data_IF_827922303572
#
_entry.id   IF_827922303572
#
_cell.length_a   1.000
_cell.length_b   1.000
_cell.length_c   1.000
_cell.angle_alpha   90.00
_cell.angle_beta   90.00
_cell.angle_gamma   90.00
#
_symmetry.space_group_name_H-M   'P 1'
#
loop_
_entity.id
_entity.type
_entity.pdbx_description
1 polymer ?
#
# COMPACT_ATOMS: atom_id res chain seq x y z
N UNK A 1 18.05 20.36 -1.95
CA UNK A 1 16.91 20.89 -1.70
C UNK A 1 16.71 22.00 -0.96
N UNK A 2 16.97 21.68 0.06
CA UNK A 2 16.91 23.34 0.98
C UNK A 2 18.39 23.62 1.76
N UNK A 3 18.73 24.99 1.65
CA UNK A 3 19.59 25.95 1.29
C UNK A 3 20.48 26.13 2.82
N UNK A 4 19.33 26.24 3.71
CA UNK A 4 19.31 26.93 5.28
C UNK A 4 19.25 25.87 5.98
N UNK A 5 20.21 25.07 7.21
CA UNK A 5 19.96 24.60 8.42
C UNK A 5 18.51 24.43 8.76
N UNK A 6 17.64 25.54 8.99
CA UNK A 6 16.61 25.63 9.71
C UNK A 6 15.49 25.47 8.36
N UNK A 7 15.51 25.68 7.25
CA UNK A 7 14.62 24.93 6.47
C UNK A 7 14.87 23.21 6.34
N UNK A 8 16.06 22.98 6.77
CA UNK A 8 16.48 21.48 6.28
C UNK A 8 15.70 20.88 7.51
N UNK A 9 15.94 21.60 8.56
CA UNK A 9 15.49 20.81 10.28
C UNK A 9 13.82 21.00 10.56
N UNK A 10 13.20 22.06 9.75
CA UNK A 10 11.53 22.23 9.79
C UNK A 10 11.10 20.97 8.42
N UNK A 11 11.77 20.65 7.54
CA UNK A 11 11.39 19.48 6.68
C UNK A 11 11.50 18.31 7.40
N UNK A 12 12.83 18.04 7.72
CA UNK A 12 13.19 16.55 8.64
C UNK A 12 11.98 16.46 9.73
N UNK A 13 11.58 17.91 10.44
CA UNK A 13 10.27 17.52 11.65
C UNK A 13 9.10 17.31 10.73
N UNK A 14 9.17 17.56 10.42
CA UNK A 14 7.53 17.05 9.44
C UNK A 14 7.72 15.52 8.50
N UNK A 15 9.08 15.37 8.38
CA UNK A 15 9.11 13.61 8.41
C UNK A 15 9.20 12.98 9.67
N UNK A 16 9.15 13.15 10.79
CA UNK A 16 9.40 12.40 12.06
C UNK A 16 7.15 12.56 12.40
N UNK A 17 6.91 13.20 11.49
CA UNK A 17 4.84 12.51 12.19
C UNK A 17 5.14 11.00 11.85
N UNK A 18 3.78 10.62 12.54
CA UNK A 18 3.41 8.80 12.13
C UNK A 18 2.89 8.51 10.74
N UNK A 19 3.75 7.59 10.21
CA UNK A 19 3.38 7.01 9.15
C UNK A 19 3.76 5.92 9.14
N UNK A 20 2.51 4.80 8.43
CA UNK A 20 2.54 3.58 8.73
C UNK A 20 1.87 2.92 7.32
N UNK A 21 2.58 1.90 6.76
CA UNK A 21 2.27 1.34 5.40
C UNK A 21 2.96 0.08 5.21
N UNK A 22 2.70 -0.56 4.25
CA UNK A 22 3.19 -1.71 3.70
C UNK A 22 4.46 -1.77 3.53
N UNK A 23 5.69 -2.59 3.72
CA UNK A 23 6.83 -2.37 3.39
C UNK A 23 6.86 -2.26 2.04
N UNK A 24 6.55 -2.87 1.27
CA UNK A 24 6.34 -3.49 -0.39
C UNK A 24 5.82 -2.20 -1.01
N UNK A 25 5.42 -0.68 -0.88
CA UNK A 25 4.63 -0.26 -1.28
C UNK A 25 5.50 1.48 -0.80
N UNK A 26 5.95 1.48 0.74
CA UNK A 26 6.24 2.60 1.02
C UNK A 26 7.66 3.64 0.30
N UNK A 27 8.05 2.79 -0.81
CA UNK A 27 8.97 3.44 -1.60
C UNK A 27 7.82 4.52 -2.80
N UNK A 28 6.91 3.69 -3.03
CA UNK A 28 5.95 5.28 -4.22
C UNK A 28 5.50 6.27 -3.11
N UNK A 29 5.10 6.14 -2.15
CA UNK A 29 5.10 7.60 -1.18
C UNK A 29 5.84 8.10 -1.23
N UNK A 30 6.88 7.76 -0.49
CA UNK A 30 9.13 8.34 -0.50
C UNK A 30 8.93 9.00 -1.72
N UNK A 31 8.61 8.46 -2.75
CA UNK A 31 8.80 9.22 -4.09
C UNK A 31 7.79 10.37 -4.56
N UNK A 32 6.74 9.60 -4.12
CA UNK A 32 5.64 11.60 -4.54
C UNK A 32 5.88 12.40 -3.19
N UNK A 33 6.87 12.14 -2.25
CA UNK A 33 7.02 12.95 -0.94
C UNK A 33 8.14 13.48 -1.14
N UNK A 34 9.80 12.57 -2.02
CA UNK A 34 10.35 13.81 -2.69
C UNK A 34 10.12 14.87 -3.66
N UNK A 35 9.43 14.40 -4.37
CA UNK A 35 8.82 15.54 -5.47
C UNK A 35 8.09 16.46 -5.08
N UNK A 36 7.25 16.48 -4.05
CA UNK A 36 6.44 17.26 -3.12
C UNK A 36 7.60 18.49 -2.38
N UNK A 37 8.61 17.72 -1.83
CA UNK A 37 9.22 18.66 -0.98
C UNK A 37 10.11 19.16 -1.83
N UNK A 38 10.53 19.08 -3.26
CA UNK A 38 11.06 19.59 -4.41
C UNK A 38 10.55 20.93 -4.58
N UNK A 39 9.45 20.61 -4.89
CA UNK A 39 8.09 21.89 -5.06
C UNK A 39 8.52 22.78 -4.30
N UNK A 40 8.09 22.13 -2.92
CA UNK A 40 8.21 22.89 -1.84
C UNK A 40 9.21 23.88 -1.75
N UNK A 41 10.87 23.16 -2.14
CA UNK A 41 11.82 24.26 -1.90
C UNK A 41 12.01 25.51 -3.16
N UNK A 42 11.25 25.03 -3.92
CA UNK A 42 11.29 26.10 -5.10
C UNK A 42 10.31 27.35 -5.53
N UNK A 43 8.70 26.88 -4.43
CA UNK A 43 7.42 27.56 -4.83
C UNK A 43 7.67 28.05 -3.30
N UNK A 44 7.99 29.39 -3.12
CA UNK A 44 7.37 29.98 -1.66
C UNK A 44 6.08 29.90 -1.44
N UNK A 45 5.13 29.99 -2.70
CA UNK A 45 3.70 29.67 -1.93
C UNK A 45 3.14 28.32 -2.05
N UNK A 46 4.01 27.36 -2.29
CA UNK A 46 3.56 26.05 -1.82
C UNK A 46 3.17 25.56 -0.32
N UNK A 47 2.07 25.04 -0.73
CA UNK A 47 1.03 24.86 0.94
C UNK A 47 1.38 23.60 1.31
N UNK A 48 2.40 24.09 2.32
CA UNK A 48 3.16 23.09 2.73
C UNK A 48 2.37 21.66 3.99
N UNK A 49 1.53 21.88 4.21
CA UNK A 49 0.27 20.83 4.61
C UNK A 49 -0.05 19.96 3.50
N UNK A 50 -0.07 20.17 2.50
CA UNK A 50 -0.28 19.02 1.32
C UNK A 50 0.71 17.91 1.07
N UNK A 51 1.74 18.00 1.88
CA UNK A 51 3.18 16.80 1.96
C UNK A 51 2.13 15.83 3.00
N UNK A 52 1.61 16.56 4.04
CA UNK A 52 1.47 15.66 5.01
C UNK A 52 -0.07 15.12 4.86
N UNK A 53 -0.87 16.03 4.25
CA UNK A 53 -2.13 15.17 3.74
C UNK A 53 -2.25 14.29 2.51
N UNK A 54 -1.21 14.46 1.94
CA UNK A 54 -1.02 13.38 0.54
C UNK A 54 -0.26 12.19 1.26
N UNK A 55 0.88 12.07 2.03
CA UNK A 55 1.38 11.28 2.77
C UNK A 55 0.25 10.29 3.46
N UNK A 56 -0.83 10.79 4.22
CA UNK A 56 -1.69 10.24 5.10
C UNK A 56 -2.17 9.94 4.74
N UNK A 57 -3.12 10.80 3.65
CA UNK A 57 -4.00 10.23 2.78
C UNK A 57 -4.09 8.85 1.70
N UNK A 58 -2.55 8.51 1.50
CA UNK A 58 -2.48 7.44 0.85
C UNK A 58 -1.98 6.03 1.54
N UNK A 59 -1.40 6.43 2.81
CA UNK A 59 -0.34 5.26 3.85
C UNK A 59 -2.15 4.13 3.44
N UNK A 60 -3.07 4.25 4.34
CA UNK A 60 -3.96 3.15 4.24
C UNK A 60 -4.19 2.81 3.33
N UNK A 61 -4.86 2.85 1.85
CA UNK A 61 -5.07 2.15 0.29
C UNK A 61 -4.14 2.08 0.44
N UNK A 62 -2.80 2.26 0.11
CA UNK A 62 -1.90 1.57 -0.46
C UNK A 62 -1.23 0.47 0.37
N UNK A 63 -1.19 0.44 1.86
CA UNK A 63 -1.11 -0.52 2.67
C UNK A 63 -2.49 -1.76 2.23
N UNK A 64 -3.86 -1.26 2.60
CA UNK A 64 -3.94 -2.56 1.81
C UNK A 64 -4.27 -3.13 0.68
N UNK A 65 -3.77 -2.38 -0.73
CA UNK A 65 -3.39 -2.86 -1.93
C UNK A 65 -2.44 -3.48 -1.87
N UNK A 66 -0.79 -3.17 -0.73
CA UNK A 66 0.13 -4.10 -0.90
C UNK A 66 -0.18 -5.40 0.01
N UNK A 67 -0.62 -5.05 0.91
CA UNK A 67 -0.77 -6.47 1.96
C UNK A 67 -1.87 -7.37 1.19
N UNK A 68 -2.60 -7.04 0.42
CA UNK A 68 -3.34 -8.12 -0.12
C UNK A 68 -2.93 -8.89 -1.77
N UNK A 69 -1.86 -7.94 -2.26
CA UNK A 69 -1.12 -8.56 -3.55
C UNK A 69 0.09 -9.29 -2.83
N UNK A 70 1.29 -8.82 -1.88
CA UNK A 70 1.76 -9.00 -1.64
C UNK A 70 1.91 -10.19 -0.19
N UNK A 71 1.03 -10.21 0.44
CA UNK A 71 0.82 -10.98 1.90
C UNK A 71 -0.64 -12.13 1.60
N UNK A 72 -1.41 -11.33 0.81
CA UNK A 72 -2.58 -12.76 0.02
C UNK A 72 -2.43 -13.69 -0.76
N UNK A 73 -1.65 -12.89 -1.62
CA UNK A 73 -1.29 -13.72 -2.97
C UNK A 73 0.36 -14.09 -3.38
N UNK A 74 0.78 -13.23 -3.62
CA UNK A 74 2.20 -14.01 -3.63
C UNK A 74 2.77 -14.53 -2.92
N UNK A 75 2.73 -14.37 -1.81
CA UNK A 75 3.02 -15.08 -0.21
C UNK A 75 2.43 -16.76 -0.12
N UNK A 76 1.24 -16.65 -0.97
CA UNK A 76 0.63 -18.02 -0.67
C UNK A 76 1.07 -18.71 -1.94
N UNK A 77 1.24 -18.52 -2.90
CA UNK A 77 1.83 -18.47 -4.15
C UNK A 77 3.43 -19.31 -3.87
N UNK A 78 4.02 -18.22 -3.34
CA UNK A 78 5.45 -18.53 -3.20
C UNK A 78 5.36 -20.08 -2.37
N UNK A 79 5.09 -20.15 -1.42
CA UNK A 79 4.97 -20.82 0.18
C UNK A 79 4.58 -21.96 -0.82
N UNK A 80 3.27 -22.30 -1.90
CA UNK A 80 2.54 -23.30 -2.45
C UNK A 80 3.80 -24.39 -2.87
N UNK A 81 4.32 -23.35 -4.16
CA UNK A 81 5.46 -24.06 -4.65
C UNK A 81 6.88 -24.70 -3.76
N UNK A 82 7.15 -24.15 -3.24
CA UNK A 82 8.11 -24.36 -1.74
C UNK A 82 8.06 -25.17 -1.09
N UNK A 83 6.57 -25.49 -0.57
CA UNK A 83 6.66 -26.84 0.09
C UNK A 83 6.37 -27.77 -0.70
N UNK A 84 5.67 -27.50 -1.95
CA UNK A 84 5.39 -28.86 -2.66
C UNK A 84 6.80 -29.36 -3.05
N UNK A 85 8.01 -28.74 -3.49
CA UNK A 85 9.01 -29.09 -3.44
C UNK A 85 9.65 -29.75 -2.53
N UNK A 86 9.62 -28.64 -1.46
CA UNK A 86 9.96 -29.37 0.14
C UNK A 86 9.72 -30.89 0.48
N UNK A 87 8.62 -31.16 0.50
CA UNK A 87 7.91 -32.91 0.69
C UNK A 87 8.13 -33.90 0.08
N UNK A 88 9.08 -33.37 -1.36
CA UNK A 88 9.94 -34.30 -2.15
C UNK A 88 11.29 -34.27 -1.71
N UNK A 89 11.80 -33.82 -0.62
CA UNK A 89 12.89 -33.90 -0.47
C UNK A 89 13.76 -32.56 -1.47
N UNK A 90 13.05 -31.89 -1.97
CA UNK A 90 14.19 -31.29 -3.19
C UNK A 90 14.64 -29.51 -2.59
N UNK A 91 15.41 -29.64 -2.32
CA UNK A 91 16.59 -28.35 -2.06
C UNK A 91 16.22 -27.05 -2.50
N UNK A 92 15.10 -27.11 -3.90
CA UNK A 92 14.97 -26.59 -4.58
C UNK A 92 14.10 -25.36 -4.27
N UNK A 93 12.93 -26.29 -2.95
CA UNK A 93 11.63 -25.72 -2.20
C UNK A 93 12.17 -24.33 -1.85
N UNK A 94 12.47 -24.36 -1.00
CA UNK A 94 13.06 -22.88 0.23
C UNK A 94 13.42 -22.06 -0.89
N UNK A 95 14.42 -22.40 -1.87
CA UNK A 95 14.96 -21.33 -2.84
C UNK A 95 14.03 -20.62 -3.30
N UNK A 96 13.39 -21.47 -4.30
CA UNK A 96 11.74 -20.75 -5.07
C UNK A 96 11.42 -19.48 -4.64
N UNK A 97 11.20 -20.33 -2.98
CA UNK A 97 10.30 -19.60 -1.78
C UNK A 97 10.72 -18.17 -2.12
N UNK A 98 11.88 -18.02 -1.80
CA UNK A 98 12.58 -16.65 -1.46
C UNK A 98 12.64 -15.98 -2.94
N UNK A 99 12.83 -16.67 -3.62
CA UNK A 99 13.01 -15.85 -5.39
C UNK A 99 11.59 -15.46 -6.01
N UNK A 100 10.65 -15.69 -5.66
CA UNK A 100 9.22 -16.05 -5.97
C UNK A 100 8.76 -14.66 -5.32
N UNK A 101 9.36 -14.66 -3.84
CA UNK A 101 8.40 -13.85 -3.38
C UNK A 101 9.25 -12.43 -3.18
N UNK A 102 10.73 -12.40 -3.34
CA UNK A 102 11.24 -11.33 -3.36
C UNK A 102 11.91 -10.51 -4.29
N UNK A 103 11.91 -11.51 -5.48
CA UNK A 103 12.16 -10.44 -6.58
C UNK A 103 10.94 -9.56 -6.63
N UNK A 104 9.67 -9.96 -7.18
CA UNK A 104 8.87 -9.07 -7.45
C UNK A 104 8.85 -7.93 -6.13
N UNK A 105 9.33 -8.47 -5.01
CA UNK A 105 9.21 -7.22 -4.32
C UNK A 105 10.42 -6.30 -4.23
N UNK A 106 11.69 -7.13 -4.37
CA UNK A 106 12.26 -5.71 -4.40
C UNK A 106 12.67 -4.62 -6.18
N UNK A 107 12.21 -5.60 -6.89
CA UNK A 107 11.51 -5.14 -8.03
C UNK A 107 11.03 -3.75 -8.10
N UNK A 108 9.79 -4.59 -7.63
CA UNK A 108 8.37 -2.79 -6.94
C UNK A 108 8.86 -1.97 -6.72
N UNK A 109 10.16 -2.33 -5.72
CA UNK A 109 10.56 -1.35 -4.38
C UNK A 109 11.85 -0.17 -5.44
N UNK A 110 12.26 -0.97 -5.98
CA UNK A 110 13.30 -0.24 -6.79
C UNK A 110 12.78 1.08 -7.61
N UNK A 111 11.72 0.26 -8.57
CA UNK A 111 11.43 1.34 -9.96
C UNK A 111 10.04 1.90 -9.09
N UNK A 112 9.32 1.85 -7.86
CA UNK A 112 8.14 2.39 -7.31
C UNK A 112 8.76 3.78 -6.75
N UNK A 113 9.68 4.50 -6.12
CA UNK A 113 10.36 5.82 -5.96
C UNK A 113 10.52 6.21 -7.00
N UNK A 114 11.08 6.04 -8.17
CA UNK A 114 11.00 6.62 -9.27
C UNK A 114 9.73 6.93 -10.38
N UNK A 115 8.68 6.33 -10.07
CA UNK A 115 7.60 5.92 -10.55
C UNK A 115 6.65 7.10 -9.52
N UNK A 116 6.82 6.59 -7.92
CA UNK A 116 6.47 8.00 -7.68
C UNK A 116 7.07 9.32 -7.81
N UNK A 117 8.37 9.65 -7.52
CA UNK A 117 8.51 10.57 -8.18
C UNK A 117 7.88 11.36 -9.63
N UNK A 118 7.59 10.81 -10.74
CA UNK A 118 7.05 10.90 -11.88
C UNK A 118 5.91 11.24 -11.26
N UNK A 119 4.79 10.82 -10.55
CA UNK A 119 3.55 10.87 -10.61
C UNK A 119 3.27 11.75 -9.37
N UNK A 120 4.42 12.13 -8.28
CA UNK A 120 4.28 13.94 -7.80
C UNK A 120 4.23 14.71 -8.35
N UNK A 121 5.42 14.86 -9.05
CA UNK A 121 5.33 16.48 -9.89
C UNK A 121 4.25 16.37 -10.93
N UNK A 122 3.87 15.29 -11.54
CA UNK A 122 2.34 15.29 -12.60
C UNK A 122 0.99 15.29 -11.77
N UNK A 123 1.04 14.95 -10.33
CA UNK A 123 -0.06 15.38 -9.52
C UNK A 123 -0.02 16.79 -8.72
N UNK A 124 1.48 17.09 -8.61
CA UNK A 124 1.65 18.95 -8.13
C UNK A 124 1.07 19.69 -9.39
N UNK A 125 1.38 19.96 -10.64
CA UNK A 125 0.60 20.16 -11.74
C UNK A 125 -0.69 20.39 -11.82
N UNK A 126 -1.48 19.01 -11.54
CA UNK A 126 -2.59 19.03 -11.47
C UNK A 126 -3.69 19.37 -10.39
N UNK A 127 -3.26 19.87 -9.45
CA UNK A 127 -3.64 20.40 -8.35
C UNK A 127 -3.50 21.70 -8.35
N UNK A 128 -2.59 22.19 -8.71
CA UNK A 128 -2.31 23.74 -9.32
C UNK A 128 -3.14 24.26 -10.29
N UNK A 129 -3.75 22.95 -11.17
CA UNK A 129 -4.67 24.14 -12.16
C UNK A 129 -6.05 23.39 -11.68
N UNK A 130 -6.74 22.66 -11.24
CA UNK A 130 -7.69 21.96 -11.23
C UNK A 130 -8.54 22.40 -9.52
N UNK A 131 -7.73 22.13 -8.47
CA UNK A 131 -8.07 22.43 -7.37
C UNK A 131 -8.22 20.55 -6.42
N UNK A 132 -7.81 19.57 -7.11
CA UNK A 132 -8.44 18.54 -7.38
C UNK A 132 -8.31 17.63 -6.10
N UNK A 133 -7.64 18.39 -5.09
CA UNK A 133 -6.91 17.80 -3.55
C UNK A 133 -8.41 16.68 -3.14
N UNK A 134 -9.77 17.01 -2.82
CA UNK A 134 -10.84 17.03 -2.29
C UNK A 134 -10.90 15.86 -3.23
N UNK A 135 -11.19 15.60 -4.65
CA UNK A 135 -11.74 13.95 -4.76
C UNK A 135 -10.25 12.63 -4.91
N UNK A 136 -9.44 13.82 -5.29
CA UNK A 136 -8.41 12.50 -4.75
C UNK A 136 -8.27 11.87 -3.90
N UNK A 137 -7.96 13.01 -2.44
CA UNK A 137 -8.46 12.25 -1.30
C UNK A 137 -9.79 11.41 -1.07
N UNK A 138 -10.92 12.11 -1.46
CA UNK A 138 -12.38 10.67 -1.26
C UNK A 138 -12.12 9.33 -2.27
N UNK A 139 -11.44 9.49 -3.32
CA UNK A 139 -10.96 8.16 -4.00
C UNK A 139 -10.16 7.31 -3.61
N UNK A 140 -9.05 7.90 -3.07
CA UNK A 140 -8.03 7.28 -2.18
C UNK A 140 -9.40 6.46 -0.69
N UNK A 141 -9.50 7.32 -0.42
CA UNK A 141 -10.59 7.24 1.00
C UNK A 141 -11.20 5.80 0.75
N UNK A 142 -11.92 5.90 -0.34
CA UNK A 142 -13.11 4.74 -1.02
C UNK A 142 -12.60 3.47 -1.19
N UNK A 143 -11.13 3.49 -1.76
CA UNK A 143 -10.33 2.70 -2.60
C UNK A 143 -9.93 1.22 -1.19
N UNK A 144 -9.70 3.00 -0.36
CA UNK A 144 -9.23 1.81 1.26
C UNK A 144 -9.84 1.51 1.77
N UNK A 145 -11.11 1.48 2.03
CA UNK A 145 -12.07 1.24 2.63
C UNK A 145 -12.46 -0.18 1.76
N UNK A 146 -12.89 0.17 0.71
CA UNK A 146 -13.44 -1.09 -0.03
C UNK A 146 -12.03 -2.73 0.06
N UNK A 147 -10.93 -2.09 0.21
CA UNK A 147 -10.03 -3.17 0.18
C UNK A 147 -9.89 -3.65 1.80
N UNK A 148 -10.32 -2.61 2.86
CA UNK A 148 -10.65 -3.10 3.94
C UNK A 148 -11.41 -3.86 4.58
N UNK A 149 -12.89 -3.65 3.71
CA UNK A 149 -14.12 -4.07 3.74
C UNK A 149 -13.64 -5.51 3.33
N UNK A 150 -13.55 -5.88 1.83
CA UNK A 150 -13.10 -7.09 1.28
C UNK A 150 -12.02 -7.83 1.85
N UNK A 151 -11.17 -7.45 2.68
CA UNK A 151 -9.96 -8.25 3.68
C UNK A 151 -10.53 -8.74 5.01
N UNK A 152 -11.68 -8.07 5.34
CA UNK A 152 -12.38 -8.43 6.68
C UNK A 152 -13.69 -8.97 6.36
N UNK A 153 -14.27 -9.54 4.94
CA UNK A 153 -15.35 -10.13 4.58
C UNK A 153 -14.40 -11.58 4.45
N UNK A 154 -13.33 -11.44 4.23
CA UNK A 154 -12.79 -12.73 3.48
C UNK A 154 -12.06 -13.48 5.17
N UNK A 155 -12.28 -12.75 5.77
CA UNK A 155 -11.52 -13.01 7.14
C UNK A 155 -12.57 -13.80 7.77
N UNK A 156 -13.96 -13.11 7.73
CA UNK A 156 -14.92 -13.75 8.73
C UNK A 156 -15.64 -14.57 7.91
N UNK A 157 -14.77 -15.84 8.15
CA UNK A 157 -15.87 -17.43 8.40
C UNK A 157 -16.62 -17.46 9.26
N UNK A 158 -18.17 -17.07 9.29
CA UNK A 158 -19.79 -17.40 10.09
C UNK A 158 -19.72 -19.02 9.96
N UNK A 159 -19.68 -19.73 10.13
CA UNK A 159 -20.31 -21.28 10.19
C UNK A 159 -22.02 -20.96 10.77
N UNK A 160 -22.30 -20.63 10.33
CA UNK A 160 -24.19 -20.34 11.55
C UNK A 160 -24.43 -21.92 10.72
N UNK A 161 -25.10 -22.57 11.93
CA UNK A 161 -25.73 -24.25 11.18
C UNK A 161 -26.78 -24.03 12.09
N UNK A 162 -27.75 -23.32 11.14
CA UNK A 162 -29.25 -23.26 10.91
C UNK A 162 -29.44 -24.70 10.06
N UNK A 163 -30.54 -25.27 10.91
CA UNK A 163 -30.96 -26.53 10.71
C UNK A 163 -32.38 -26.06 10.49
N UNK A 164 -33.01 -25.97 9.14
CA UNK A 164 -34.43 -25.45 9.00
C UNK A 164 -35.30 -26.57 8.60
N UNK A 165 -36.08 -27.09 9.66
CA UNK A 165 -36.73 -28.50 9.51
C UNK A 165 -36.70 -29.21 11.10
N UNK A 166 -37.59 -30.36 11.59
CA UNK A 166 -37.72 -31.22 12.11
C UNK A 166 -38.25 -32.49 11.30
N UNK A 167 -36.88 -33.41 12.14
CA UNK A 167 -36.89 -35.03 11.59
C UNK A 167 -35.89 -35.62 10.44
N UNK A 168 -36.15 -36.18 9.44
CA UNK A 168 -35.39 -36.51 8.14
C UNK A 168 -35.45 -35.10 6.74
N UNK A 169 -36.36 -34.48 7.81
CA UNK A 169 -35.99 -33.48 6.13
C UNK A 169 -35.65 -32.27 7.09
N UNK A 170 -34.42 -32.06 7.27
CA UNK A 170 -33.87 -30.73 8.02
C UNK A 170 -32.82 -30.45 6.66
N UNK A 171 -32.87 -29.71 6.40
CA UNK A 171 -31.61 -29.15 5.75
C UNK A 171 -30.88 -27.81 6.50
N UNK A 172 -29.39 -28.58 6.06
CA UNK A 172 -28.41 -27.17 6.97
C UNK A 172 -28.35 -26.53 5.83
N UNK A 173 -28.49 -25.28 6.13
CA UNK A 173 -27.52 -24.03 5.30
C UNK A 173 -26.39 -23.61 5.70
N UNK A 174 -25.48 -23.74 4.58
CA UNK A 174 -24.19 -23.65 5.07
C UNK A 174 -24.21 -21.90 4.30
#
# INVERSE_FOLDING_TARGET
LYKSKEAMATALKRHLEFFNTTPHIVTLILGINAAMEEENANDPNFDVSTIDNIKTSLMGPLAGIGDSFFWGTLRLIATGVGTSLALQGNILGPILFILIFNIPHLLFRYFATSWGYKLGTGFLKKIQENGMMGSLTLGASIIGLMVVGGMTASMIDINIPLKIGTGENAVTVQ
#
